data_IF_035364402915
#
_entry.id   IF_035364402915
#
_cell.length_a   1.000
_cell.length_b   1.000
_cell.length_c   1.000
_cell.angle_alpha   90.00
_cell.angle_beta   90.00
_cell.angle_gamma   90.00
#
_symmetry.space_group_name_H-M   'P 1'
#
loop_
_entity.id
_entity.type
_entity.pdbx_description
1 polymer ?
#
# COMPACT_ATOMS: atom_id res chain seq x y z
N UNK A 1 9.63 -3.45 91.89
CA UNK A 1 8.87 -4.74 90.90
C UNK A 1 8.25 -3.71 89.95
N UNK A 2 8.58 -3.71 88.95
CA UNK A 2 8.94 -3.04 88.01
C UNK A 2 8.18 -3.43 86.44
N UNK A 3 7.41 -2.23 85.68
CA UNK A 3 6.02 -2.65 84.88
C UNK A 3 6.82 -3.11 83.66
N UNK A 4 6.37 -4.29 82.96
CA UNK A 4 5.97 -4.98 82.12
C UNK A 4 6.31 -4.05 80.41
N UNK A 5 7.04 -4.37 79.55
CA UNK A 5 6.68 -3.13 78.54
C UNK A 5 5.35 -3.36 77.66
N UNK A 6 5.17 -2.11 76.76
CA UNK A 6 4.00 -1.90 75.48
C UNK A 6 4.30 -2.83 74.74
N UNK A 7 3.99 -4.12 74.02
CA UNK A 7 4.07 -4.10 72.70
C UNK A 7 2.94 -4.93 72.31
N UNK A 8 2.04 -4.73 71.14
CA UNK A 8 1.24 -5.64 70.48
C UNK A 8 0.20 -5.86 70.75
N UNK A 9 -1.15 -4.45 70.27
CA UNK A 9 -2.31 -5.27 69.39
C UNK A 9 -2.82 -4.06 68.41
N UNK A 10 -1.68 -4.70 67.44
CA UNK A 10 -2.10 -4.66 65.74
C UNK A 10 -3.89 -5.26 65.32
N UNK A 11 -4.71 -3.95 65.96
CA UNK A 11 -5.71 -3.97 65.36
C UNK A 11 -5.67 -4.35 63.81
N UNK A 12 -5.92 -5.69 63.42
CA UNK A 12 -6.24 -5.97 62.01
C UNK A 12 -7.77 -5.16 61.44
N UNK A 13 -6.84 -3.86 60.83
CA UNK A 13 -7.99 -3.13 60.55
C UNK A 13 -7.64 -4.23 58.56
N UNK A 14 -8.32 -4.54 58.05
CA UNK A 14 -8.68 -5.25 56.75
C UNK A 14 -9.24 -3.99 56.28
N UNK A 15 -7.70 -2.71 55.74
CA UNK A 15 -7.90 -1.45 55.05
C UNK A 15 -9.01 -2.39 53.54
N UNK A 16 -10.10 -1.83 53.07
CA UNK A 16 -10.53 -3.00 52.06
C UNK A 16 -10.23 -3.40 50.86
N UNK A 17 -10.14 -4.66 50.99
CA UNK A 17 -9.54 -5.43 49.67
C UNK A 17 -10.23 -5.08 48.17
N UNK A 18 -11.23 -4.10 48.67
CA UNK A 18 -11.99 -3.15 47.11
C UNK A 18 -10.56 -2.20 46.56
N UNK A 19 -9.93 -2.88 45.17
CA UNK A 19 -9.72 -1.70 44.72
C UNK A 19 -10.27 -0.65 44.73
N UNK A 20 -9.45 0.64 44.52
CA UNK A 20 -10.34 2.21 44.96
C UNK A 20 -11.61 2.43 43.62
N UNK A 21 -11.37 1.15 42.49
CA UNK A 21 -12.43 1.43 41.26
C UNK A 21 -12.33 0.36 40.60
N UNK A 22 -12.98 -0.17 39.70
CA UNK A 22 -13.22 -1.06 38.80
C UNK A 22 -12.24 -0.09 37.65
N UNK A 23 -11.18 -0.73 36.79
CA UNK A 23 -10.16 0.11 35.85
C UNK A 23 -10.93 0.71 34.94
N UNK A 24 -10.51 1.50 34.87
CA UNK A 24 -11.63 2.59 33.84
C UNK A 24 -10.81 1.74 32.27
N UNK A 25 -11.81 1.80 31.29
CA UNK A 25 -11.57 1.46 30.16
C UNK A 25 -10.19 1.52 29.70
N UNK A 26 -8.95 0.78 29.30
CA UNK A 26 -7.83 0.55 29.54
C UNK A 26 -8.07 0.56 27.49
N UNK A 27 -9.13 -0.13 26.97
CA UNK A 27 -8.69 -0.28 25.32
C UNK A 27 -9.24 0.83 24.81
N UNK A 28 -7.80 1.15 24.29
CA UNK A 28 -7.90 2.36 23.25
C UNK A 28 -8.16 1.80 21.69
N UNK A 29 -9.11 2.58 21.58
CA UNK A 29 -9.87 2.46 20.14
C UNK A 29 -8.86 1.95 18.67
N UNK A 30 -9.43 1.06 18.00
CA UNK A 30 -8.22 1.11 16.76
C UNK A 30 -7.73 2.08 16.22
N UNK A 31 -8.46 2.88 16.36
CA UNK A 31 -8.27 4.36 15.54
C UNK A 31 -7.01 4.67 16.62
N UNK A 32 -7.26 4.75 17.82
CA UNK A 32 -6.22 5.30 18.90
C UNK A 32 -4.80 4.10 18.46
N UNK A 33 -4.59 3.04 18.61
CA UNK A 33 -3.45 2.57 18.06
C UNK A 33 -2.85 2.67 16.83
N UNK A 34 -3.72 3.09 15.31
CA UNK A 34 -2.81 3.39 14.43
C UNK A 34 -3.82 4.01 13.92
N UNK A 35 -3.55 5.80 14.01
CA UNK A 35 -4.14 6.94 13.57
C UNK A 35 -4.15 6.77 11.94
N UNK A 36 -5.16 6.18 11.39
CA UNK A 36 -5.23 6.67 9.93
C UNK A 36 -6.00 7.67 9.07
N UNK A 37 -5.40 8.17 8.61
CA UNK A 37 -5.70 9.52 7.72
C UNK A 37 -6.71 9.32 6.79
N UNK A 38 -8.00 9.90 6.87
CA UNK A 38 -9.08 9.42 6.04
C UNK A 38 -8.70 10.28 4.21
N UNK A 39 -8.67 10.02 3.20
CA UNK A 39 -9.10 10.53 1.87
C UNK A 39 -10.24 10.29 1.64
N UNK A 40 -11.21 11.61 1.89
CA UNK A 40 -12.18 12.07 1.45
C UNK A 40 -12.81 12.51 0.32
N UNK A 41 -11.49 13.05 -0.74
CA UNK A 41 -11.92 13.78 -1.65
C UNK A 41 -10.79 13.10 -2.68
N UNK A 42 -10.16 13.27 -3.58
CA UNK A 42 -10.05 13.24 -5.03
C UNK A 42 -9.65 14.81 -5.72
N UNK A 43 -8.47 15.05 -6.47
CA UNK A 43 -7.52 14.46 -6.26
C UNK A 43 -6.64 14.57 -4.70
N UNK A 44 -6.16 13.63 -4.10
CA UNK A 44 -5.55 14.03 -2.72
C UNK A 44 -4.02 13.46 -3.13
N UNK A 45 -3.13 14.36 -2.67
CA UNK A 45 -2.00 14.45 -2.15
C UNK A 45 -1.35 14.40 -0.87
N UNK A 46 -0.60 13.46 -0.86
CA UNK A 46 0.16 12.39 0.41
C UNK A 46 1.48 12.73 0.68
N UNK A 47 2.01 13.54 1.36
CA UNK A 47 3.39 14.48 1.68
C UNK A 47 3.79 13.97 3.30
N UNK A 48 2.96 12.98 3.64
CA UNK A 48 3.76 12.93 5.26
C UNK A 48 3.74 11.00 5.35
N UNK A 49 4.41 10.70 5.49
CA UNK A 49 4.31 9.23 5.86
C UNK A 49 3.33 8.73 7.10
N UNK A 50 3.13 7.71 6.69
CA UNK A 50 1.59 7.50 7.45
C UNK A 50 0.41 6.65 6.45
N UNK A 51 -0.18 5.98 7.51
CA UNK A 51 -1.45 5.38 6.87
C UNK A 51 -2.71 5.87 6.53
N UNK A 52 -3.04 6.06 4.96
CA UNK A 52 -4.40 6.47 4.62
C UNK A 52 -5.33 5.49 4.23
N UNK A 53 -6.55 5.94 4.07
CA UNK A 53 -7.57 4.90 3.51
C UNK A 53 -8.43 5.84 3.01
N UNK A 54 -9.15 5.27 1.70
CA UNK A 54 -10.29 5.65 1.22
C UNK A 54 -12.08 5.93 2.33
N UNK A 55 -12.47 6.50 1.95
CA UNK A 55 -14.04 6.76 2.49
C UNK A 55 -14.87 6.03 2.13
N UNK A 56 -14.99 6.14 0.29
CA UNK A 56 -16.23 5.96 -0.40
C UNK A 56 -14.74 5.91 -1.53
N UNK A 57 -16.35 5.09 -2.73
CA UNK A 57 -15.93 5.15 -4.01
C UNK A 57 -15.84 6.57 -4.45
N UNK A 58 -14.17 6.86 -5.63
CA UNK A 58 -14.01 8.29 -6.14
C UNK A 58 -14.35 8.11 -7.45
N UNK A 59 -14.37 9.27 -7.76
CA UNK A 59 -14.16 9.60 -9.74
C UNK A 59 -13.30 10.72 -9.76
N UNK A 60 -12.45 10.77 -11.12
CA UNK A 60 -12.19 12.05 -11.13
C UNK A 60 -11.14 12.04 -12.40
N UNK A 61 -10.88 13.06 -13.21
CA UNK A 61 -10.70 13.01 -14.64
C UNK A 61 -9.24 13.26 -14.57
N UNK A 62 -8.21 12.78 -13.88
CA UNK A 62 -6.94 13.24 -13.15
C UNK A 62 -6.22 12.13 -12.59
N UNK A 63 -5.05 12.47 -11.98
CA UNK A 63 -4.33 11.11 -10.89
C UNK A 63 -5.28 11.45 -10.04
N UNK A 64 -5.43 10.09 -9.34
CA UNK A 64 -6.49 10.07 -8.06
C UNK A 64 -5.89 10.28 -6.75
N UNK A 65 -4.68 9.31 -6.64
CA UNK A 65 -3.78 9.60 -5.11
C UNK A 65 -2.48 9.84 -5.89
N UNK A 66 -2.01 10.81 -5.34
CA UNK A 66 -0.21 11.25 -5.47
C UNK A 66 0.52 11.26 -4.50
N UNK A 67 1.53 9.91 -4.10
CA UNK A 67 1.91 9.47 -2.74
C UNK A 67 3.75 10.56 -3.55
N UNK A 68 3.99 11.44 -2.67
CA UNK A 68 5.35 12.02 -2.30
C UNK A 68 6.05 12.07 -0.93
N UNK A 69 5.56 10.88 -0.17
CA UNK A 69 6.52 10.23 0.37
C UNK A 69 6.84 9.02 0.56
N UNK A 70 7.66 8.87 1.94
CA UNK A 70 7.90 7.55 2.08
C UNK A 70 7.19 6.82 3.32
N UNK A 71 7.05 5.40 3.30
CA UNK A 71 6.44 4.98 4.34
C UNK A 71 5.01 4.96 4.36
N UNK A 72 4.50 4.83 3.16
CA UNK A 72 3.03 5.13 2.76
C UNK A 72 2.13 4.12 2.84
N UNK A 73 1.32 3.98 3.78
CA UNK A 73 0.30 2.50 3.47
C UNK A 73 -0.89 3.34 2.72
N UNK A 74 -1.69 3.12 1.51
CA UNK A 74 -3.06 3.43 1.35
C UNK A 74 -3.49 2.16 1.06
N UNK A 75 -4.72 2.55 2.01
CA UNK A 75 -5.81 1.48 1.78
C UNK A 75 -7.41 1.59 1.01
N UNK A 76 -7.55 0.62 0.25
CA UNK A 76 -8.85 1.42 -0.79
C UNK A 76 -10.12 0.80 0.27
N UNK A 77 -9.66 0.05 1.10
CA UNK A 77 -10.72 -0.29 1.97
C UNK A 77 -12.11 -1.36 1.34
N UNK A 78 -11.61 -1.53 0.16
CA UNK A 78 -12.53 -1.83 -0.65
C UNK A 78 -13.59 -1.43 -1.89
N UNK A 79 -13.45 -0.33 -1.53
CA UNK A 79 -13.85 1.29 -2.51
C UNK A 79 -13.39 1.17 -4.16
N UNK A 80 -13.54 1.70 -4.60
CA UNK A 80 -13.49 1.89 -6.04
C UNK A 80 -12.70 3.43 -6.37
N UNK A 81 -11.49 3.60 -7.22
CA UNK A 81 -10.92 4.80 -7.46
C UNK A 81 -11.32 4.57 -9.06
N UNK A 82 -12.06 5.29 -9.82
CA UNK A 82 -12.55 5.35 -11.42
C UNK A 82 -11.59 7.01 -12.10
N UNK A 83 -10.99 6.05 -12.84
CA UNK A 83 -10.77 7.75 -13.99
C UNK A 83 -11.82 8.10 -15.18
N UNK A 84 -11.61 8.89 -15.78
CA UNK A 84 -12.31 9.36 -17.16
C UNK A 84 -11.63 8.57 -18.23
N UNK A 85 -10.93 7.60 -18.24
CA UNK A 85 -10.70 6.70 -19.14
C UNK A 85 -9.64 7.90 -20.21
N UNK A 86 -8.91 8.77 -20.08
CA UNK A 86 -7.65 9.53 -20.37
C UNK A 86 -6.34 8.86 -20.33
N UNK A 87 -5.50 9.08 -20.97
CA UNK A 87 -3.95 8.64 -21.78
C UNK A 87 -3.49 9.65 -20.33
N UNK A 88 -3.92 10.36 -19.27
CA UNK A 88 -2.95 11.45 -19.08
C UNK A 88 -3.03 10.92 -17.22
N UNK A 89 -3.85 10.74 -16.99
CA UNK A 89 -4.53 10.62 -14.96
C UNK A 89 -4.00 8.72 -14.82
N UNK A 90 -3.41 9.02 -14.16
CA UNK A 90 -3.01 7.88 -13.41
C UNK A 90 -4.04 7.19 -11.56
N UNK A 91 -4.39 6.11 -11.48
CA UNK A 91 -5.04 6.18 -9.95
C UNK A 91 -4.28 6.40 -9.19
N UNK A 92 -3.44 5.41 -8.74
CA UNK A 92 -2.34 5.67 -7.78
C UNK A 92 -0.69 5.91 -8.19
N UNK A 93 -0.34 7.47 -8.19
CA UNK A 93 0.79 7.75 -8.45
C UNK A 93 1.42 8.18 -7.89
N UNK A 94 2.82 7.22 -7.47
CA UNK A 94 3.96 7.46 -6.41
C UNK A 94 5.19 8.05 -6.91
N UNK A 95 5.34 9.08 -6.89
CA UNK A 95 6.21 10.18 -7.19
C UNK A 95 7.33 10.45 -6.57
N UNK A 96 8.90 9.66 -7.41
CA UNK A 96 9.68 9.72 -6.91
C UNK A 96 10.74 10.31 -7.69
N UNK A 97 11.86 10.09 -7.89
CA UNK A 97 13.30 10.90 -8.48
C UNK A 97 14.31 9.98 -8.39
N UNK A 98 15.00 9.91 -9.67
CA UNK A 98 15.96 9.07 -9.65
C UNK A 98 16.97 8.63 -8.60
N UNK A 99 17.36 9.98 -7.93
CA UNK A 99 18.12 10.69 -6.81
C UNK A 99 17.46 10.00 -5.36
N UNK A 100 16.32 10.35 -5.74
CA UNK A 100 15.40 10.35 -4.46
C UNK A 100 14.22 9.14 -4.50
N UNK A 101 14.47 7.87 -4.70
CA UNK A 101 13.56 7.22 -4.99
C UNK A 101 12.56 7.12 -3.81
N UNK A 102 11.29 7.00 -4.01
CA UNK A 102 10.07 6.18 -2.84
C UNK A 102 11.05 5.14 -2.23
N UNK A 103 10.12 4.76 -0.79
CA UNK A 103 10.57 3.46 -0.12
C UNK A 103 9.36 3.10 0.67
N UNK A 104 9.08 1.41 0.73
CA UNK A 104 8.25 0.98 1.62
C UNK A 104 6.53 1.90 1.42
N UNK A 105 6.14 2.41 0.11
CA UNK A 105 4.86 2.88 0.05
C UNK A 105 3.75 1.11 -0.56
N UNK A 106 2.94 0.99 0.27
CA UNK A 106 1.72 0.07 0.23
C UNK A 106 0.49 0.14 -0.44
N UNK A 107 -0.02 0.10 -0.79
CA UNK A 107 -1.37 0.16 -1.90
C UNK A 107 -1.68 -1.23 -2.14
N UNK A 108 -3.01 -1.24 -1.06
CA UNK A 108 -3.90 -2.43 -0.90
C UNK A 108 -5.47 -2.29 -1.30
N UNK A 109 -6.22 -3.27 -1.30
CA UNK A 109 -7.64 -3.74 -0.81
C UNK A 109 -8.75 -2.76 -1.55
N UNK A 110 -8.79 -3.13 -2.61
CA UNK A 110 -10.07 -2.24 -4.06
C UNK A 110 -9.97 -2.46 -4.78
N UNK A 111 -10.74 -1.05 -5.73
CA UNK A 111 -10.57 -1.07 -7.35
C UNK A 111 -10.00 0.00 -7.99
N UNK A 112 -9.13 -0.29 -9.13
CA UNK A 112 -8.57 0.97 -9.78
C UNK A 112 -8.96 0.88 -11.22
N UNK A 113 -9.94 1.48 -12.29
CA UNK A 113 -10.26 1.37 -13.29
C UNK A 113 -10.21 2.97 -13.86
N UNK A 114 -10.05 2.84 -15.35
CA UNK A 114 -10.18 3.70 -16.64
C UNK A 114 -9.48 4.95 -15.78
N UNK A 115 -7.91 4.30 -16.05
CA UNK A 115 -6.82 5.12 -15.71
C UNK A 115 -5.75 5.04 -17.29
N UNK A 116 -4.86 6.23 -17.57
CA UNK A 116 -4.05 5.58 -18.06
C UNK A 116 -3.36 4.60 -17.83
N UNK A 117 -2.69 4.39 -16.21
CA UNK A 117 -2.16 3.03 -15.42
C UNK A 117 -3.04 3.75 -14.46
N UNK A 118 -3.70 2.14 -14.09
CA UNK A 118 -4.02 2.04 -12.15
C UNK A 118 -3.01 2.35 -11.23
N UNK A 119 -1.89 2.03 -11.04
CA UNK A 119 -0.95 1.90 -10.52
C UNK A 119 0.57 2.15 -11.44
N UNK A 120 0.84 3.93 -11.01
CA UNK A 120 2.39 4.13 -11.29
C UNK A 120 3.26 4.39 -10.17
N UNK A 121 4.19 3.33 -10.33
CA UNK A 121 5.43 3.60 -9.43
C UNK A 121 6.68 4.35 -10.11
N UNK A 122 6.84 5.39 -10.18
CA UNK A 122 7.64 6.29 -10.59
C UNK A 122 8.81 6.64 -9.29
N UNK A 123 10.22 5.49 -10.09
CA UNK A 123 11.71 4.89 -9.42
C UNK A 123 11.35 4.98 -7.56
N UNK A 124 10.47 4.45 -7.85
CA UNK A 124 10.04 3.67 -6.15
C UNK A 124 11.25 2.04 -6.06
N UNK A 125 11.17 1.71 -4.68
CA UNK A 125 11.99 0.80 -3.97
C UNK A 125 11.37 -0.21 -2.72
N UNK A 126 11.17 -1.01 -2.76
CA UNK A 126 10.73 -2.05 -1.57
C UNK A 126 8.99 -1.74 -1.71
N UNK A 127 8.35 -1.19 -2.77
CA UNK A 127 6.98 -1.00 -2.89
C UNK A 127 6.24 -2.31 -2.85
N UNK A 128 4.62 -2.18 -2.44
CA UNK A 128 3.97 -3.35 -2.24
C UNK A 128 2.32 -3.04 -3.06
N UNK A 129 2.21 -3.78 -4.12
CA UNK A 129 0.90 -3.41 -4.51
C UNK A 129 0.02 -4.82 -4.30
N UNK A 130 -0.88 -4.69 -2.94
CA UNK A 130 -1.63 -6.38 -2.88
C UNK A 130 -3.34 -6.38 -2.99
N UNK A 131 -3.53 -7.38 -3.20
CA UNK A 131 -5.44 -7.53 -3.07
C UNK A 131 -5.96 -6.51 -3.78
N UNK A 132 -5.73 -6.20 -5.00
CA UNK A 132 -6.39 -5.20 -5.69
C UNK A 132 -6.93 -5.63 -7.11
N UNK A 133 -8.30 -5.23 -7.54
CA UNK A 133 -8.91 -4.92 -9.02
C UNK A 133 -8.22 -4.10 -9.84
N UNK A 134 -7.43 -3.96 -10.28
CA UNK A 134 -7.32 -3.21 -11.60
C UNK A 134 -7.60 -3.59 -13.10
N UNK A 135 -8.08 -3.12 -13.40
CA UNK A 135 -8.74 -3.32 -14.96
C UNK A 135 -9.19 -2.13 -15.96
N UNK A 136 -9.67 -1.85 -17.00
CA UNK A 136 -10.18 -1.55 -17.67
C UNK A 136 -9.65 -0.05 -17.87
N UNK A 137 -7.87 -0.08 -17.45
CA UNK A 137 -6.56 0.74 -17.42
C UNK A 137 -6.56 0.95 -19.11
N UNK A 138 -6.24 2.18 -19.38
CA UNK A 138 -6.01 2.22 -21.18
C UNK A 138 -4.62 1.96 -21.32
N UNK A 139 -3.66 1.69 -20.79
CA UNK A 139 -2.30 1.33 -20.98
C UNK A 139 -2.19 0.18 -20.06
N UNK A 140 -1.24 0.27 -18.76
CA UNK A 140 -1.01 -0.41 -17.61
C UNK A 140 -2.07 -0.87 -16.44
N UNK A 141 -1.77 -1.86 -16.19
CA UNK A 141 -2.60 -2.06 -14.69
C UNK A 141 -1.58 -1.35 -14.03
N UNK A 142 -0.80 -2.15 -13.38
CA UNK A 142 0.47 -1.53 -12.52
C UNK A 142 2.03 -1.08 -13.51
N UNK A 143 2.52 -0.18 -13.27
CA UNK A 143 3.71 0.37 -13.86
C UNK A 143 4.71 0.65 -13.02
N UNK A 144 5.59 -0.25 -13.26
CA UNK A 144 6.77 0.14 -11.95
C UNK A 144 7.63 1.11 -13.14
N UNK A 145 8.54 2.12 -12.76
CA UNK A 145 9.20 2.45 -13.60
C UNK A 145 10.56 2.89 -12.96
N UNK A 146 11.64 2.40 -13.79
CA UNK A 146 13.00 3.07 -13.19
C UNK A 146 13.84 3.29 -14.81
N UNK A 147 13.16 3.62 -15.39
CA UNK A 147 14.16 4.53 -17.05
C UNK A 147 14.89 5.34 -16.29
N UNK A 148 15.94 6.10 -17.38
CA UNK A 148 17.00 6.94 -17.17
C UNK A 148 17.69 6.63 -16.07
N UNK A 149 18.14 5.74 -15.57
CA UNK A 149 19.16 5.09 -14.39
C UNK A 149 18.48 5.28 -13.03
N UNK A 150 16.92 5.67 -12.79
CA UNK A 150 16.18 5.69 -11.75
C UNK A 150 16.04 4.08 -11.03
N UNK A 151 15.96 3.38 -9.82
CA UNK A 151 15.36 2.37 -9.57
C UNK A 151 13.87 2.25 -9.59
N UNK A 152 13.77 0.98 -9.65
CA UNK A 152 12.78 0.51 -9.93
C UNK A 152 12.60 -1.39 -9.14
N UNK A 153 13.67 -1.11 -8.03
CA UNK A 153 13.51 -2.97 -7.68
C UNK A 153 13.18 -3.05 -6.37
N UNK A 154 12.97 -4.18 -5.75
CA UNK A 154 12.52 -4.86 -4.60
C UNK A 154 10.65 -4.70 -4.81
N UNK A 155 10.36 -3.90 -5.43
CA UNK A 155 8.60 -4.18 -5.48
C UNK A 155 7.90 -5.57 -5.73
N UNK A 156 6.65 -5.50 -5.15
CA UNK A 156 6.09 -6.51 -5.32
C UNK A 156 4.72 -6.24 -5.61
N UNK A 157 4.06 -7.25 -6.27
CA UNK A 157 2.49 -6.88 -6.63
C UNK A 157 2.16 -8.89 -6.97
N UNK A 158 1.03 -8.22 -6.02
CA UNK A 158 0.95 -10.00 -4.77
C UNK A 158 -0.61 -9.76 -4.57
N UNK A 159 -1.37 -10.96 -5.07
CA UNK A 159 -2.97 -11.24 -4.61
C UNK A 159 -3.70 -10.15 -5.54
N UNK A 160 -3.13 -9.40 -6.75
CA UNK A 160 -3.93 -8.97 -7.35
C UNK A 160 -4.58 -9.34 -8.56
N UNK A 161 -5.99 -8.93 -9.03
CA UNK A 161 -6.56 -9.52 -10.04
C UNK A 161 -6.18 -8.34 -11.05
N UNK A 162 -6.12 -8.84 -12.73
CA UNK A 162 -5.57 -7.32 -13.55
C UNK A 162 -6.62 -7.87 -14.78
N UNK A 163 -7.36 -7.28 -15.61
CA UNK A 163 -8.36 -7.81 -16.83
C UNK A 163 -8.23 -6.57 -17.38
N UNK A 164 -8.79 -6.76 -18.99
CA UNK A 164 -9.06 -5.79 -19.70
C UNK A 164 -8.42 -4.32 -19.80
N UNK A 165 -6.77 -4.85 -18.74
CA UNK A 165 -6.15 -3.00 -19.31
C UNK A 165 -5.43 -2.68 -20.91
N UNK A 166 -5.08 -2.35 -21.49
CA UNK A 166 -4.71 -1.73 -22.83
C UNK A 166 -4.01 -2.71 -23.74
N UNK A 167 -2.69 -2.68 -22.63
CA UNK A 167 -1.47 -2.94 -22.77
C UNK A 167 -1.00 -4.26 -22.11
N UNK A 168 -0.66 -3.86 -20.69
CA UNK A 168 -0.10 -5.09 -20.26
C UNK A 168 -0.49 -4.84 -18.48
N UNK A 169 -0.52 -6.20 -18.16
CA UNK A 169 -1.03 -5.97 -16.67
C UNK A 169 0.01 -6.05 -15.97
N UNK A 170 1.22 -6.19 -15.81
CA UNK A 170 2.00 -5.33 -15.07
C UNK A 170 3.09 -4.81 -15.99
N UNK A 171 3.84 -3.48 -15.81
CA UNK A 171 4.90 -3.51 -17.10
C UNK A 171 6.35 -3.06 -16.02
N UNK A 172 7.28 -3.68 -16.79
CA UNK A 172 8.41 -3.10 -15.70
C UNK A 172 9.58 -2.51 -16.91
N UNK A 173 9.32 -0.93 -16.79
CA UNK A 173 10.65 -0.30 -17.85
C UNK A 173 11.78 0.54 -16.65
N UNK A 174 13.08 -0.40 -16.78
CA UNK A 174 14.30 -0.46 -16.29
C UNK A 174 14.98 1.15 -17.42
N UNK A 175 14.49 0.07 -18.52
CA UNK A 175 15.09 1.13 -19.81
C UNK A 175 15.61 2.44 -19.59
N UNK A 176 16.94 2.55 -20.80
CA UNK A 176 17.95 3.58 -20.72
C UNK A 176 18.39 4.17 -19.54
N UNK A 177 20.13 4.35 -19.78
CA UNK A 177 21.28 4.87 -18.45
C UNK A 177 21.06 3.74 -17.17
N UNK A 178 21.07 3.07 -17.07
CA UNK A 178 21.26 2.09 -16.47
C UNK A 178 19.91 1.53 -15.26
N UNK A 179 18.71 1.85 -15.44
CA UNK A 179 17.67 1.74 -14.87
C UNK A 179 17.64 0.22 -14.35
N UNK A 180 17.22 0.22 -13.03
CA UNK A 180 17.17 -0.84 -12.08
C UNK A 180 15.88 -1.38 -11.86
N UNK A 181 15.87 -2.40 -12.38
CA UNK A 181 14.32 -3.28 -12.10
C UNK A 181 14.51 -4.67 -11.52
N UNK A 182 15.43 -5.01 -10.85
CA UNK A 182 15.90 -5.97 -10.32
C UNK A 182 15.11 -6.59 -8.89
N UNK A 183 15.29 -7.66 -8.72
CA UNK A 183 14.36 -8.40 -6.93
C UNK A 183 12.54 -8.30 -7.45
N UNK A 184 12.35 -7.76 -8.02
CA UNK A 184 10.99 -7.48 -7.90
C UNK A 184 10.50 -8.54 -7.82
N UNK A 185 8.93 -8.71 -7.60
CA UNK A 185 8.23 -10.15 -7.24
C UNK A 185 6.89 -10.06 -7.53
N UNK A 186 6.37 -10.85 -8.55
CA UNK A 186 5.19 -10.52 -9.11
C UNK A 186 4.38 -12.21 -8.54
N UNK A 187 3.40 -12.13 -7.64
CA UNK A 187 2.70 -13.15 -6.82
C UNK A 187 1.39 -13.08 -7.85
N UNK A 188 0.93 -13.82 -8.44
CA UNK A 188 -0.37 -13.50 -9.53
C UNK A 188 -1.93 -13.92 -7.92
N UNK A 189 -2.44 -13.47 -8.28
CA UNK A 189 -3.85 -13.65 -7.61
C UNK A 189 -4.52 -14.45 -8.22
N UNK A 190 -6.01 -14.90 -8.34
CA UNK A 190 -6.64 -16.60 -9.37
C UNK A 190 -7.23 -15.75 -10.07
N UNK A 191 -7.46 -14.73 -10.92
CA UNK A 191 -7.34 -14.60 -12.38
C UNK A 191 -6.66 -13.32 -12.72
N UNK A 192 -5.84 -13.63 -14.25
CA UNK A 192 -5.20 -13.42 -15.44
C UNK A 192 -5.94 -13.72 -16.47
N UNK A 193 -7.19 -13.23 -17.25
CA UNK A 193 -7.71 -13.30 -18.20
C UNK A 193 -7.83 -12.16 -19.10
N UNK A 194 -6.64 -12.74 -19.80
CA UNK A 194 -6.53 -11.99 -21.58
C UNK A 194 -5.69 -11.45 -21.23
N UNK A 195 -4.65 -10.98 -21.94
CA UNK A 195 -3.55 -10.11 -22.74
C UNK A 195 -2.48 -9.61 -21.82
N UNK A 196 -2.63 -9.85 -20.87
CA UNK A 196 -1.09 -9.64 -19.76
C UNK A 196 -0.08 -9.95 -19.88
N UNK A 197 0.93 -9.49 -20.85
CA UNK A 197 2.10 -10.28 -20.98
C UNK A 197 3.26 -9.63 -20.23
N UNK A 198 3.59 -10.31 -19.54
CA UNK A 198 4.62 -9.74 -18.32
C UNK A 198 6.25 -9.56 -19.35
N UNK A 199 6.65 -8.18 -19.52
CA UNK A 199 7.79 -7.66 -20.63
C UNK A 199 8.74 -7.00 -19.19
N UNK A 200 9.71 -7.75 -19.47
CA UNK A 200 10.99 -6.98 -18.62
C UNK A 200 11.89 -6.66 -19.40
N UNK A 201 12.45 -5.34 -19.72
CA UNK A 201 13.01 -4.71 -21.00
C UNK A 201 14.51 -4.69 -20.54
N UNK A 202 14.94 -5.06 -19.62
CA UNK A 202 16.52 -5.59 -19.23
C UNK A 202 16.60 -6.72 -18.47
N UNK A 203 17.17 -7.75 -19.79
CA UNK A 203 18.39 -8.62 -19.56
C UNK A 203 18.17 -9.78 -18.21
N UNK A 204 17.14 -9.89 -17.38
CA UNK A 204 17.37 -10.51 -15.65
C UNK A 204 16.35 -11.51 -16.52
N UNK A 205 16.67 -12.75 -16.77
CA UNK A 205 15.72 -13.90 -17.18
C UNK A 205 15.49 -13.97 -15.79
N UNK A 206 13.77 -14.12 -15.12
CA UNK A 206 13.33 -14.52 -13.98
C UNK A 206 12.01 -14.30 -14.44
N UNK A 207 11.33 -15.72 -15.56
CA UNK A 207 10.59 -16.45 -15.35
C UNK A 207 10.45 -17.54 -14.78
N UNK A 208 9.45 -16.63 -13.49
CA UNK A 208 8.70 -17.81 -12.33
C UNK A 208 8.28 -18.78 -13.25
N UNK A 209 8.92 -20.29 -12.39
CA UNK A 209 8.63 -21.28 -13.04
C UNK A 209 7.19 -21.51 -12.97
N UNK A 210 5.82 -20.75 -12.63
CA UNK A 210 4.35 -20.99 -12.16
C UNK A 210 3.92 -19.91 -12.92
N UNK A 211 4.47 -19.47 -13.98
CA UNK A 211 3.36 -18.65 -15.14
C UNK A 211 2.35 -19.46 -15.59
N UNK A 212 1.39 -19.93 -15.39
CA UNK A 212 0.46 -20.85 -15.81
C UNK A 212 -0.28 -20.21 -16.35
N UNK A 213 -0.17 -19.74 -17.66
CA UNK A 213 -1.17 -19.42 -18.60
C UNK A 213 -1.91 -19.86 -18.81
N UNK A 214 -3.15 -20.37 -18.09
CA UNK A 214 -4.17 -21.37 -18.95
C UNK A 214 -5.20 -20.46 -19.89
N UNK A 215 -4.79 -20.82 -21.23
CA UNK A 215 -5.48 -20.36 -21.97
C UNK A 215 -7.38 -20.26 -21.98
#
# INVERSE_FOLDING_TARGET
MSPLPAWFRRRGRQDPLTPPGAPGPTMKTLAQVEPRVAITNVPYTITQPGSYYLTTNFATAGSGVIIQANRVTVDLMGFSLTGDEDEIGYGVWVSGQPEAPRREVVIRSGSITGFSSGIYFEYVQNGRVEDLAISENVNQGVLLYGAYGGPCSGNSVVGCAMSGNGYYGVYLDGSQSGGRCEANTIVYGPIMTASGVLSTTNGAAGLSPWANFSR
#
